data_IF_292679670362
#
_entry.id   IF_292679670362
#
_cell.length_a   1.000
_cell.length_b   1.000
_cell.length_c   1.000
_cell.angle_alpha   90.00
_cell.angle_beta   90.00
_cell.angle_gamma   90.00
#
_symmetry.space_group_name_H-M   'P 1'
#
loop_
_entity.id
_entity.type
_entity.pdbx_description
1 polymer ?
#
# COMPACT_ATOMS: atom_id res chain seq x y z
N UNK A 1 -33.87 -3.90 -17.85
CA UNK A 1 -35.03 -4.52 -17.46
C UNK A 1 -36.20 -3.22 -16.85
N UNK A 2 -36.73 -2.52 -17.67
CA UNK A 2 -37.19 -1.36 -16.91
C UNK A 2 -38.22 -1.46 -15.69
N UNK A 3 -37.16 -1.10 -14.51
CA UNK A 3 -38.49 -1.20 -13.66
C UNK A 3 -39.69 -0.60 -13.70
N UNK A 4 -40.95 -0.99 -13.09
CA UNK A 4 -42.27 -0.70 -13.56
C UNK A 4 -42.21 0.95 -12.85
N UNK A 5 -44.03 1.02 -13.55
CA UNK A 5 -44.53 2.53 -12.84
C UNK A 5 -44.86 2.33 -11.44
N UNK A 6 -45.32 1.11 -10.73
CA UNK A 6 -45.26 0.98 -9.26
C UNK A 6 -44.25 1.58 -8.47
N UNK A 7 -42.92 1.61 -9.00
CA UNK A 7 -41.69 2.21 -8.26
C UNK A 7 -41.42 3.43 -8.24
N UNK A 8 -42.03 4.06 -9.45
CA UNK A 8 -42.09 5.67 -9.60
C UNK A 8 -43.11 6.02 -8.35
N UNK A 9 -44.12 5.96 -8.11
CA UNK A 9 -45.19 5.54 -7.14
C UNK A 9 -44.23 5.67 -5.89
N UNK A 10 -43.24 4.54 -5.60
CA UNK A 10 -42.87 4.52 -4.40
C UNK A 10 -41.74 6.18 -4.06
N UNK A 11 -41.00 6.81 -5.09
CA UNK A 11 -40.63 7.96 -4.92
C UNK A 11 -41.20 8.96 -4.81
N UNK A 12 -42.51 9.03 -5.57
CA UNK A 12 -43.79 10.17 -5.01
C UNK A 12 -44.29 10.25 -3.59
N UNK A 13 -44.30 8.68 -2.68
CA UNK A 13 -44.80 8.68 -1.75
C UNK A 13 -43.84 8.93 -0.60
N UNK A 14 -42.54 9.25 -1.19
CA UNK A 14 -41.46 9.29 -0.07
C UNK A 14 -41.44 11.53 -0.02
N UNK A 15 -41.55 11.41 -1.62
CA UNK A 15 -41.65 12.93 -1.51
C UNK A 15 -43.00 13.97 -0.60
N UNK A 16 -43.85 12.95 -0.43
CA UNK A 16 -45.47 13.60 0.04
C UNK A 16 -45.01 12.93 1.25
N UNK A 17 -44.49 12.21 2.40
CA UNK A 17 -44.65 11.64 3.30
C UNK A 17 -43.31 11.30 4.11
N UNK A 18 -43.16 11.99 5.23
CA UNK A 18 -41.66 11.66 6.03
C UNK A 18 -41.69 10.29 6.65
N UNK A 19 -40.13 10.32 6.59
CA UNK A 19 -39.70 8.91 7.72
C UNK A 19 -40.24 9.36 8.81
N UNK A 20 -40.81 8.21 9.67
CA UNK A 20 -40.96 8.25 10.99
C UNK A 20 -39.61 7.88 11.86
N UNK A 21 -39.39 9.09 12.45
CA UNK A 21 -37.70 9.29 13.81
C UNK A 21 -38.03 8.50 14.23
N UNK A 22 -36.31 7.28 14.22
CA UNK A 22 -36.03 6.44 14.54
C UNK A 22 -37.00 5.11 14.14
N UNK A 23 -37.56 4.82 12.90
CA UNK A 23 -37.89 4.06 12.73
C UNK A 23 -37.52 3.49 11.10
N UNK A 24 -37.16 2.90 10.63
CA UNK A 24 -37.17 2.23 8.66
C UNK A 24 -38.44 2.74 7.87
N UNK A 25 -39.64 3.06 8.41
CA UNK A 25 -40.90 3.10 7.68
C UNK A 25 -41.65 4.37 7.27
N UNK A 26 -41.80 4.79 6.47
CA UNK A 26 -42.76 5.42 5.95
C UNK A 26 -44.36 4.80 6.30
N UNK A 27 -45.74 5.81 7.27
CA UNK A 27 -46.08 5.88 7.36
C UNK A 27 -47.74 6.61 7.19
N UNK A 28 -48.60 6.05 6.71
CA UNK A 28 -49.41 7.27 6.51
C UNK A 28 -50.89 6.40 6.12
N UNK A 29 -52.02 7.35 5.98
CA UNK A 29 -53.53 6.43 6.15
C UNK A 29 -53.67 6.58 4.51
N UNK A 30 -54.58 5.46 4.18
CA UNK A 30 -55.15 4.99 2.54
C UNK A 30 -55.91 6.15 2.63
N UNK A 31 -56.83 6.62 2.92
CA UNK A 31 -57.57 8.06 2.57
C UNK A 31 -56.61 8.83 2.28
N UNK A 32 -55.35 9.15 3.27
CA UNK A 32 -54.93 10.44 2.36
C UNK A 32 -54.18 10.21 1.35
N UNK A 33 -53.22 8.61 0.81
CA UNK A 33 -53.07 8.13 -0.13
C UNK A 33 -53.72 8.73 -0.90
N UNK A 34 -54.87 8.14 -1.04
CA UNK A 34 -56.12 8.35 -2.07
C UNK A 34 -56.81 10.00 -2.61
N UNK A 35 -56.34 10.56 -1.56
CA UNK A 35 -56.77 12.04 -1.52
C UNK A 35 -55.16 12.56 -2.45
N UNK A 36 -54.12 12.57 -2.15
CA UNK A 36 -52.78 13.11 -2.28
C UNK A 36 -52.32 12.39 -4.35
N UNK A 37 -52.76 10.93 -4.43
CA UNK A 37 -52.28 10.31 -5.32
C UNK A 37 -53.25 10.39 -6.50
N UNK A 38 -54.73 10.85 -6.37
CA UNK A 38 -56.01 10.55 -7.55
C UNK A 38 -55.58 10.24 -9.06
N UNK A 39 -54.75 11.36 -9.36
CA UNK A 39 -54.37 11.42 -10.64
C UNK A 39 -53.20 10.06 -10.97
N UNK A 40 -52.56 9.82 -10.07
CA UNK A 40 -51.84 8.68 -10.64
C UNK A 40 -51.84 7.21 -9.89
N UNK A 41 -52.76 6.73 -9.03
CA UNK A 41 -53.55 6.30 -8.21
C UNK A 41 -54.55 5.87 -7.99
N UNK A 42 -55.52 6.26 -8.71
CA UNK A 42 -57.08 6.51 -7.88
C UNK A 42 -57.71 5.53 -7.25
N UNK A 43 -57.22 4.22 -8.21
CA UNK A 43 -57.60 2.75 -7.38
C UNK A 43 -56.89 1.93 -6.92
N UNK A 44 -56.00 2.40 -6.32
CA UNK A 44 -54.98 1.76 -5.47
C UNK A 44 -54.19 0.30 -6.11
N UNK A 45 -53.95 0.31 -7.79
CA UNK A 45 -53.18 -0.47 -8.33
C UNK A 45 -52.19 -1.05 -8.13
N UNK A 46 -51.31 0.50 -8.22
CA UNK A 46 -49.93 0.17 -7.79
C UNK A 46 -49.62 0.41 -6.30
N UNK A 47 -50.35 0.82 -5.65
CA UNK A 47 -50.21 0.42 -4.21
C UNK A 47 -50.43 -0.73 -4.16
N UNK A 48 -51.18 -1.98 -4.01
CA UNK A 48 -51.60 -2.62 -3.83
C UNK A 48 -50.64 -4.12 -4.69
N UNK A 49 -50.16 -4.01 -5.69
CA UNK A 49 -48.76 -4.28 -6.31
C UNK A 49 -47.66 -4.55 -5.17
N UNK A 50 -47.36 -3.08 -4.78
CA UNK A 50 -46.29 -3.27 -3.92
C UNK A 50 -46.74 -3.81 -2.71
N UNK A 51 -47.41 -3.88 -2.09
CA UNK A 51 -47.56 -4.92 -1.07
C UNK A 51 -47.74 -6.03 -1.31
N UNK A 52 -47.89 -6.73 -2.54
CA UNK A 52 -48.58 -8.19 -3.15
C UNK A 52 -46.05 -8.37 -3.04
N UNK A 53 -45.77 -7.43 -3.43
CA UNK A 53 -44.24 -7.39 -3.62
C UNK A 53 -43.68 -7.41 -2.54
N UNK A 54 -44.06 -7.04 -1.26
CA UNK A 54 -44.06 -7.37 -0.06
C UNK A 54 -43.43 -5.38 0.72
N UNK A 55 -42.88 -4.70 -0.09
CA UNK A 55 -42.73 -3.54 -0.08
C UNK A 55 -43.84 -2.58 1.07
N UNK A 56 -44.90 -2.66 0.95
CA UNK A 56 -46.09 -2.58 1.68
C UNK A 56 -46.71 -3.54 2.40
N UNK A 57 -47.11 -3.03 3.42
CA UNK A 57 -48.27 -4.19 4.73
C UNK A 57 -49.54 -2.59 4.78
N UNK A 58 -50.41 -3.12 4.25
CA UNK A 58 -52.16 -2.60 4.48
C UNK A 58 -52.46 -2.93 6.10
N UNK A 59 -53.08 -2.34 7.06
CA UNK A 59 -53.82 -2.94 7.87
C UNK A 59 -54.37 -1.76 8.47
N UNK A 60 -56.07 -2.11 8.58
CA UNK A 60 -56.78 -1.16 9.26
C UNK A 60 -56.79 0.22 8.67
N UNK A 61 -56.89 0.24 7.24
CA UNK A 61 -56.91 2.03 6.89
C UNK A 61 -55.38 2.29 6.95
N UNK A 62 -54.16 1.79 7.87
CA UNK A 62 -52.70 2.59 7.89
C UNK A 62 -52.07 1.72 6.73
N UNK A 63 -51.54 2.37 6.01
CA UNK A 63 -50.32 2.09 5.31
C UNK A 63 -48.62 2.24 5.97
N UNK A 64 -48.21 0.80 5.31
CA UNK A 64 -46.85 1.02 6.08
C UNK A 64 -46.04 0.71 5.21
N UNK A 65 -45.10 1.56 4.31
CA UNK A 65 -43.87 1.32 3.62
C UNK A 65 -42.47 1.35 3.96
N UNK A 66 -41.95 -0.13 4.32
CA UNK A 66 -40.75 -0.59 4.62
C UNK A 66 -39.28 -0.45 3.57
N UNK A 67 -38.58 0.90 4.39
CA UNK A 67 -37.64 1.56 3.36
C UNK A 67 -36.80 0.45 3.25
N UNK A 68 -36.52 -0.49 4.04
CA UNK A 68 -35.37 -1.23 4.35
C UNK A 68 -35.32 -2.21 3.39
N UNK A 69 -36.94 -2.80 2.72
CA UNK A 69 -37.00 -3.41 1.98
C UNK A 69 -36.47 -2.97 0.51
N UNK A 70 -37.05 -2.26 0.67
CA UNK A 70 -36.76 -1.16 -1.00
C UNK A 70 -35.64 -0.85 -1.33
N UNK A 71 -34.77 -0.42 0.17
CA UNK A 71 -33.35 -0.01 -0.19
C UNK A 71 -32.71 -0.91 -0.84
N UNK A 72 -32.85 -2.60 0.19
CA UNK A 72 -32.19 -3.64 -0.11
C UNK A 72 -33.01 -4.45 -1.56
N UNK A 73 -33.68 -4.08 -2.37
CA UNK A 73 -34.14 -4.85 -3.49
C UNK A 73 -33.85 -3.32 -4.50
N UNK A 74 -33.44 -2.04 -4.34
CA UNK A 74 -32.89 -1.39 -4.86
C UNK A 74 -31.16 -1.68 -4.91
N UNK A 75 -30.93 -2.01 -4.14
CA UNK A 75 -28.95 -2.63 -4.00
C UNK A 75 -28.75 -4.12 -4.87
N UNK A 76 -29.91 -4.74 -4.72
CA UNK A 76 -29.71 -5.85 -5.69
C UNK A 76 -30.02 -5.58 -7.02
N UNK A 77 -31.30 -4.74 -7.38
CA UNK A 77 -30.92 -4.64 -9.04
C UNK A 77 -29.99 -3.83 -9.35
N UNK A 78 -29.28 -3.11 -8.33
CA UNK A 78 -27.92 -2.03 -8.68
C UNK A 78 -26.86 -3.01 -9.07
N UNK A 79 -26.46 -4.14 -8.40
CA UNK A 79 -25.63 -5.23 -8.52
C UNK A 79 -25.77 -6.06 -9.75
N UNK A 80 -27.04 -6.09 -9.81
CA UNK A 80 -27.49 -7.14 -11.16
C UNK A 80 -26.97 -6.60 -12.23
N UNK A 81 -27.54 -5.28 -12.35
CA UNK A 81 -26.89 -4.12 -13.66
C UNK A 81 -25.87 -4.23 -13.77
N UNK A 82 -25.02 -3.68 -12.91
CA UNK A 82 -23.79 -3.56 -13.29
C UNK A 82 -22.79 -4.47 -13.33
N UNK A 83 -23.12 -6.01 -12.71
CA UNK A 83 -22.81 -7.33 -13.00
C UNK A 83 -23.08 -7.59 -14.73
N UNK A 84 -24.30 -7.09 -14.98
CA UNK A 84 -24.44 -7.05 -16.72
C UNK A 84 -23.81 -6.35 -17.77
N UNK A 85 -23.37 -5.45 -17.17
CA UNK A 85 -22.08 -4.84 -17.91
C UNK A 85 -20.66 -4.59 -17.91
N UNK A 86 -20.45 -5.79 -16.50
CA UNK A 86 -19.23 -6.02 -16.66
C UNK A 86 -18.36 -5.69 -15.44
N UNK A 87 -19.15 -5.24 -14.54
CA UNK A 87 -18.82 -4.65 -13.50
C UNK A 87 -18.75 -5.42 -12.11
N UNK A 88 -17.90 -5.36 -11.72
CA UNK A 88 -17.68 -6.45 -10.32
C UNK A 88 -17.48 -5.69 -8.85
N UNK A 89 -18.55 -5.26 -8.44
CA UNK A 89 -18.83 -5.02 -7.51
C UNK A 89 -20.02 -5.15 -6.24
N UNK A 90 -19.65 -5.32 -5.30
CA UNK A 90 -20.05 -5.94 -4.50
C UNK A 90 -21.05 -4.57 -3.63
N UNK A 91 -22.39 -4.83 -3.57
CA UNK A 91 -23.07 -3.89 -3.10
C UNK A 91 -24.03 -3.77 -1.96
N UNK A 92 -23.98 -3.71 -0.66
CA UNK A 92 -24.60 -3.67 -0.02
C UNK A 92 -25.60 -2.78 0.91
N UNK A 93 -26.99 -2.49 1.75
CA UNK A 93 -27.39 -1.52 2.11
C UNK A 93 -27.44 -1.65 3.66
N UNK A 94 -26.49 -1.02 4.53
CA UNK A 94 -26.47 -1.19 5.95
C UNK A 94 -27.63 -0.01 6.60
N UNK A 95 -28.69 -1.00 7.11
CA UNK A 95 -29.57 -0.35 7.50
C UNK A 95 -29.69 0.27 9.10
N UNK A 96 -28.85 0.35 9.83
CA UNK A 96 -28.23 1.15 10.88
C UNK A 96 -27.60 2.65 10.58
N UNK A 97 -26.74 2.23 9.72
CA UNK A 97 -26.13 3.81 9.14
C UNK A 97 -27.00 4.36 8.19
N UNK A 98 -28.23 3.96 7.56
CA UNK A 98 -28.72 4.23 6.46
C UNK A 98 -27.90 4.68 4.93
N UNK A 99 -26.83 3.82 4.62
CA UNK A 99 -25.57 4.08 3.51
C UNK A 99 -25.97 2.92 2.55
N UNK A 100 -25.65 3.13 1.51
CA UNK A 100 -24.89 2.01 0.70
C UNK A 100 -23.81 2.25 0.58
N UNK A 101 -23.03 0.89 0.56
CA UNK A 101 -21.91 0.63 1.07
C UNK A 101 -21.32 -0.08 -0.67
N UNK A 102 -20.54 0.30 -0.74
CA UNK A 102 -20.13 -0.02 -2.38
C UNK A 102 -18.46 -1.08 -2.38
N UNK A 103 -18.48 -2.18 -2.60
CA UNK A 103 -16.56 -2.76 -2.57
C UNK A 103 -16.89 -3.46 -3.26
N UNK A 104 -15.51 -3.41 -3.15
CA UNK A 104 -14.57 -4.50 -4.97
C UNK A 104 -13.36 -5.43 -3.72
N UNK A 105 -13.66 -6.98 -4.25
CA UNK A 105 -12.44 -7.22 -3.54
C UNK A 105 -12.60 -7.17 -1.68
N UNK A 106 -13.99 -7.70 -1.52
CA UNK A 106 -13.82 -7.56 0.16
C UNK A 106 -13.45 -6.05 0.97
N UNK A 107 -13.04 -5.34 0.16
CA UNK A 107 -12.87 -3.77 1.07
C UNK A 107 -13.95 -3.13 0.54
N UNK A 108 -14.33 -2.11 1.40
CA UNK A 108 -15.67 -0.72 1.53
C UNK A 108 -14.55 0.54 0.88
N UNK A 109 -15.49 0.71 -0.54
CA UNK A 109 -14.72 1.72 -1.26
C UNK A 109 -14.89 3.01 -1.16
N UNK A 110 -16.66 2.74 -1.52
CA UNK A 110 -17.34 3.65 -1.85
C UNK A 110 -18.74 3.81 -0.43
N UNK A 111 -19.02 4.71 0.27
CA UNK A 111 -20.07 5.11 1.18
C UNK A 111 -21.11 6.16 0.39
N UNK A 112 -22.25 5.91 -0.24
CA UNK A 112 -23.34 6.65 -0.20
C UNK A 112 -24.48 6.69 0.75
N UNK A 113 -24.55 7.89 0.98
CA UNK A 113 -25.71 8.59 1.98
C UNK A 113 -27.24 7.94 1.15
N UNK A 114 -28.12 7.87 2.02
CA UNK A 114 -29.89 7.37 1.46
C UNK A 114 -30.63 8.42 1.88
N UNK A 115 -31.14 9.18 0.97
CA UNK A 115 -31.95 10.26 1.50
C UNK A 115 -33.64 10.04 0.61
N UNK A 116 -34.36 9.82 1.51
CA UNK A 116 -36.11 9.97 1.66
C UNK A 116 -36.26 11.39 2.17
N UNK A 117 -35.47 12.41 2.80
CA UNK A 117 -36.63 13.67 2.81
C UNK A 117 -36.21 14.73 1.41
N UNK A 118 -37.51 15.16 0.87
CA UNK A 118 -37.57 16.24 0.15
C UNK A 118 -36.50 17.53 0.11
N UNK A 119 -36.94 17.87 1.38
CA UNK A 119 -35.96 19.45 1.58
C UNK A 119 -34.97 19.30 2.05
N UNK A 120 -34.20 17.61 2.58
CA UNK A 120 -32.86 17.72 2.98
C UNK A 120 -32.21 18.73 2.20
N UNK A 121 -31.36 19.58 3.19
CA UNK A 121 -29.96 20.33 2.69
C UNK A 121 -29.13 19.27 2.51
N UNK A 122 -28.69 19.42 1.12
CA UNK A 122 -27.87 18.72 0.87
C UNK A 122 -26.66 19.30 1.12
N UNK A 123 -25.34 18.64 1.63
CA UNK A 123 -24.13 18.65 2.15
C UNK A 123 -23.22 18.50 0.83
N UNK A 124 -22.58 19.40 0.21
CA UNK A 124 -21.98 19.70 -1.07
C UNK A 124 -21.05 18.04 -1.21
N UNK A 125 -19.92 17.85 0.12
CA UNK A 125 -19.33 17.00 -0.03
C UNK A 125 -19.57 15.23 0.27
N UNK A 126 -21.21 15.25 0.59
CA UNK A 126 -21.82 13.89 0.37
C UNK A 126 -22.42 13.33 -0.06
N UNK A 127 -21.66 12.61 -1.27
CA UNK A 127 -22.67 11.56 -1.95
C UNK A 127 -23.78 11.01 -1.49
N UNK A 128 -24.38 11.62 -2.22
CA UNK A 128 -26.33 10.93 -1.84
C UNK A 128 -27.29 10.05 -2.45
N UNK A 129 -27.81 9.17 -2.82
CA UNK A 129 -28.46 8.58 -3.73
C UNK A 129 -29.69 8.81 -3.01
N UNK A 130 -30.80 9.39 -4.14
CA UNK A 130 -31.94 10.26 -3.73
C UNK A 130 -33.17 8.74 -4.13
N UNK A 131 -33.68 8.62 -2.96
CA UNK A 131 -35.60 8.10 -3.14
C UNK A 131 -36.70 8.75 -3.06
N UNK A 132 -36.17 10.04 -3.22
CA UNK A 132 -37.61 10.48 -2.97
C UNK A 132 -37.09 11.83 -4.64
N UNK A 133 -38.35 12.77 -4.99
CA UNK A 133 -38.09 13.90 -5.95
C UNK A 133 -37.76 15.21 -5.13
N UNK A 134 -36.76 16.08 -5.80
CA UNK A 134 -36.28 16.80 -4.75
C UNK A 134 -36.95 18.31 -6.06
N UNK A 135 -37.44 19.22 -5.02
CA UNK A 135 -38.05 20.40 -5.84
C UNK A 135 -37.32 21.29 -6.79
N UNK A 136 -35.95 21.28 -6.11
CA UNK A 136 -35.02 22.45 -6.60
C UNK A 136 -33.53 21.89 -7.18
N UNK A 137 -33.55 21.02 -8.26
CA UNK A 137 -32.43 20.27 -8.59
C UNK A 137 -32.20 19.53 -10.31
N UNK A 138 -31.39 20.35 -10.87
CA UNK A 138 -31.66 20.03 -12.13
C UNK A 138 -30.52 18.74 -12.05
N UNK A 139 -29.83 18.76 -10.86
CA UNK A 139 -28.82 17.13 -11.29
C UNK A 139 -29.11 16.66 -9.71
N UNK A 140 -29.89 15.67 -9.52
CA UNK A 140 -29.73 14.74 -8.28
C UNK A 140 -29.12 13.14 -8.91
N UNK A 141 -28.74 12.48 -8.37
CA UNK A 141 -28.83 11.14 -8.32
C UNK A 141 -29.68 10.36 -7.85
N UNK A 142 -31.06 10.45 -8.09
CA UNK A 142 -32.14 9.24 -8.51
C UNK A 142 -31.94 8.31 -8.37
N UNK A 143 -32.42 7.56 -7.35
CA UNK A 143 -32.37 5.67 -7.34
C UNK A 143 -33.27 4.83 -8.54
N UNK A 144 -34.62 5.27 -9.11
CA UNK A 144 -35.26 5.14 -10.13
C UNK A 144 -34.50 5.39 -11.24
N UNK A 145 -33.45 6.63 -11.93
CA UNK A 145 -32.97 7.04 -13.11
C UNK A 145 -31.70 5.84 -12.83
N UNK A 146 -30.89 5.51 -11.94
CA UNK A 146 -29.80 4.55 -11.23
C UNK A 146 -30.24 3.47 -12.28
N UNK A 147 -31.17 2.74 -12.13
CA UNK A 147 -31.67 1.78 -12.46
C UNK A 147 -32.39 1.50 -13.85
N UNK A 148 -32.88 2.24 -14.29
CA UNK A 148 -33.72 2.33 -15.53
C UNK A 148 -32.66 3.15 -16.93
N UNK A 149 -31.62 4.35 -16.90
CA UNK A 149 -30.93 4.93 -17.16
C UNK A 149 -29.55 3.98 -17.61
N UNK A 150 -29.58 3.66 -18.61
CA UNK A 150 -27.84 2.56 -19.15
C UNK A 150 -26.53 4.04 -18.89
N UNK A 151 -27.04 4.91 -19.38
CA UNK A 151 -25.37 6.53 -19.02
C UNK A 151 -26.21 6.98 -17.65
N UNK A 152 -26.89 6.85 -17.67
CA UNK A 152 -26.34 7.17 -15.89
C UNK A 152 -26.11 6.08 -14.86
N UNK A 153 -26.01 4.69 -15.22
CA UNK A 153 -25.65 4.02 -14.52
C UNK A 153 -24.14 3.55 -14.89
N UNK A 154 -23.61 3.70 -15.90
CA UNK A 154 -21.93 4.42 -16.49
C UNK A 154 -21.14 4.74 -16.20
N UNK A 155 -22.09 6.57 -16.46
CA UNK A 155 -21.61 7.43 -15.26
C UNK A 155 -21.63 7.36 -13.79
N UNK A 156 -21.97 6.43 -12.96
CA UNK A 156 -22.32 6.48 -11.68
C UNK A 156 -20.74 5.53 -11.55
N UNK A 157 -21.43 4.41 -12.37
CA UNK A 157 -20.28 3.62 -12.28
C UNK A 157 -18.34 4.15 -12.80
N UNK A 158 -18.47 5.25 -13.65
CA UNK A 158 -17.11 5.67 -13.71
C UNK A 158 -16.36 6.79 -12.63
N UNK A 159 -17.74 6.89 -11.53
CA UNK A 159 -17.08 7.54 -10.77
C UNK A 159 -16.79 7.20 -9.86
N UNK A 160 -17.50 5.28 -9.43
CA UNK A 160 -16.77 4.79 -8.59
C UNK A 160 -16.04 4.29 -8.76
N UNK A 161 -15.88 4.05 -10.05
CA UNK A 161 -14.21 3.17 -10.44
C UNK A 161 -13.09 4.23 -10.54
N UNK A 162 -13.31 5.66 -10.57
CA UNK A 162 -12.31 7.06 -10.32
C UNK A 162 -11.92 6.70 -8.50
N UNK A 163 -12.75 6.65 -8.26
CA UNK A 163 -12.74 6.86 -6.57
C UNK A 163 -11.92 5.88 -6.18
N UNK A 164 -12.53 4.55 -6.88
CA UNK A 164 -11.46 3.49 -5.96
C UNK A 164 -10.13 3.51 -6.74
N UNK A 165 -9.64 3.59 -7.67
CA UNK A 165 -8.07 4.24 -8.56
C UNK A 165 -8.01 5.09 -7.95
N UNK A 166 -8.19 6.58 -7.16
CA UNK A 166 -7.73 7.31 -6.21
C UNK A 166 -7.32 6.50 -4.96
N UNK A 167 -8.11 6.14 -4.06
CA UNK A 167 -7.66 5.11 -2.87
C UNK A 167 -6.58 4.45 -3.39
N UNK A 168 -6.40 3.57 -4.25
CA UNK A 168 -5.43 2.69 -4.38
C UNK A 168 -4.27 3.27 -4.86
N UNK A 169 -4.10 4.34 -5.54
CA UNK A 169 -3.34 5.54 -5.84
C UNK A 169 -2.78 5.90 -4.05
N UNK A 170 -3.36 6.13 -3.35
CA UNK A 170 -3.14 6.53 -1.81
C UNK A 170 -2.31 6.08 -0.86
N UNK A 171 -2.58 4.38 -1.31
CA UNK A 171 -2.66 2.47 -0.81
C UNK A 171 -0.81 2.48 -1.25
N UNK A 172 -0.42 3.50 -2.30
CA UNK A 172 0.70 2.57 -2.75
C UNK A 172 1.88 2.76 -1.81
N UNK A 173 2.59 2.05 -2.18
CA UNK A 173 3.90 1.62 -1.24
C UNK A 173 5.39 2.39 -1.71
N UNK A 174 6.00 3.23 -0.71
CA UNK A 174 7.10 3.82 -1.46
C UNK A 174 7.97 3.97 -0.49
N UNK A 175 9.35 3.44 -1.11
CA UNK A 175 10.83 3.83 -0.59
C UNK A 175 11.09 4.88 -0.77
N UNK A 176 11.33 6.01 0.73
CA UNK A 176 12.35 7.22 0.84
C UNK A 176 13.26 7.34 1.54
N UNK A 177 13.67 6.21 2.08
CA UNK A 177 15.18 6.01 3.66
C UNK A 177 16.18 5.79 2.36
N UNK A 178 16.70 6.63 1.20
CA UNK A 178 17.55 6.70 0.34
C UNK A 178 18.24 7.88 0.70
N UNK A 179 17.98 8.61 2.23
CA UNK A 179 18.54 9.84 2.59
C UNK A 179 20.17 9.58 2.89
N UNK A 180 21.07 10.67 2.14
CA UNK A 180 22.20 10.57 2.62
C UNK A 180 23.13 9.15 1.37
N UNK A 181 22.34 8.74 0.62
CA UNK A 181 22.96 7.60 -0.80
C UNK A 181 22.93 8.97 -1.93
N UNK A 182 24.19 8.63 -2.57
CA UNK A 182 24.68 9.33 -3.35
C UNK A 182 23.58 8.61 -5.20
N UNK A 183 23.59 9.56 -5.81
CA UNK A 183 22.20 9.11 -7.20
C UNK A 183 22.59 7.70 -7.73
N UNK A 184 24.13 7.42 -7.52
CA UNK A 184 24.99 6.03 -8.21
C UNK A 184 24.27 5.27 -7.30
N UNK A 185 24.14 5.17 -6.35
CA UNK A 185 24.27 3.92 -5.03
C UNK A 185 22.29 3.98 -5.66
N UNK A 186 21.80 4.75 -5.69
CA UNK A 186 19.95 4.73 -6.32
C UNK A 186 19.85 3.73 -6.99
N UNK A 187 21.02 4.42 -7.85
CA UNK A 187 20.59 3.66 -9.35
C UNK A 187 21.19 2.11 -9.45
N UNK A 188 22.04 1.80 -8.55
CA UNK A 188 22.46 0.18 -8.18
C UNK A 188 21.56 -0.04 -7.71
N UNK A 189 20.86 0.36 -6.62
CA UNK A 189 19.80 -0.66 -6.20
C UNK A 189 18.63 -0.59 -6.71
N UNK A 190 18.34 0.30 -7.86
CA UNK A 190 16.88 0.14 -8.35
C UNK A 190 17.51 -0.68 -9.65
N UNK A 191 18.32 -0.49 -10.39
CA UNK A 191 18.79 -1.70 -11.47
C UNK A 191 19.25 -2.94 -11.07
N UNK A 192 19.85 -3.05 -10.13
CA UNK A 192 20.78 -4.27 -9.66
C UNK A 192 19.75 -5.28 -8.22
N UNK A 193 19.98 -4.43 -7.25
CA UNK A 193 19.00 -5.34 -6.59
C UNK A 193 18.01 -5.45 -5.88
N UNK A 194 17.23 -4.60 -6.39
CA UNK A 194 15.83 -4.82 -6.92
C UNK A 194 15.22 -6.00 -7.71
N UNK A 195 16.04 -6.03 -8.90
CA UNK A 195 15.81 -6.36 -9.76
C UNK A 195 16.58 -8.33 -9.82
N UNK A 196 17.43 -8.31 -9.13
CA UNK A 196 17.91 -9.64 -8.48
C UNK A 196 16.77 -9.74 -7.51
N UNK A 197 16.15 -9.03 -6.99
CA UNK A 197 15.27 -10.01 -5.74
C UNK A 197 14.06 -10.22 -6.27
N UNK A 198 13.44 -9.81 -7.44
CA UNK A 198 12.59 -10.08 -8.28
C UNK A 198 12.94 -11.73 -9.32
N UNK A 199 13.85 -11.59 -9.66
CA UNK A 199 14.51 -12.69 -10.19
C UNK A 199 14.98 -14.03 -9.31
N UNK A 200 15.42 -13.58 -7.82
CA UNK A 200 15.39 -14.86 -6.95
C UNK A 200 13.84 -15.69 -6.83
N UNK A 201 12.88 -14.69 -6.83
CA UNK A 201 11.47 -15.20 -6.86
C UNK A 201 11.02 -15.94 -7.65
N UNK A 202 11.54 -15.82 -8.89
CA UNK A 202 11.33 -16.46 -10.04
C UNK A 202 10.20 -16.19 -10.47
N UNK A 203 10.12 -14.71 -10.24
CA UNK A 203 8.96 -13.50 -11.17
C UNK A 203 9.80 -12.70 -12.75
N UNK A 204 8.92 -12.93 -13.35
CA UNK A 204 9.35 -12.41 -14.53
C UNK A 204 9.45 -10.95 -14.71
N UNK A 205 10.44 -10.21 -15.42
CA UNK A 205 10.66 -8.99 -15.74
C UNK A 205 10.43 -8.59 -17.12
N UNK A 206 9.68 -7.09 -17.31
CA UNK A 206 9.44 -6.92 -18.43
C UNK A 206 9.73 -5.35 -18.60
N UNK A 207 10.76 -5.44 -19.47
CA UNK A 207 11.38 -4.32 -19.52
C UNK A 207 10.71 -3.25 -20.69
N UNK A 208 9.95 -3.36 -21.26
CA UNK A 208 9.00 -2.61 -21.90
C UNK A 208 7.74 -1.91 -21.47
N UNK A 209 7.91 -0.87 -21.39
CA UNK A 209 6.39 -0.28 -21.30
C UNK A 209 5.58 0.22 -22.93
N UNK A 210 4.22 -0.90 -22.60
CA UNK A 210 3.32 -0.40 -23.50
C UNK A 210 2.62 0.79 -22.86
N UNK A 211 2.17 0.71 -21.61
CA UNK A 211 0.76 1.49 -20.70
C UNK A 211 1.74 2.89 -20.26
N UNK A 212 2.43 3.58 -20.77
CA UNK A 212 2.47 4.81 -20.51
C UNK A 212 1.94 6.03 -19.87
N UNK A 213 0.67 5.83 -20.60
CA UNK A 213 -0.34 7.09 -20.25
C UNK A 213 -1.07 6.33 -18.34
N UNK A 214 -1.36 5.19 -18.01
CA UNK A 214 -1.57 5.55 -16.79
C UNK A 214 -0.82 5.42 -15.87
N UNK A 215 0.58 5.16 -16.14
CA UNK A 215 1.45 5.74 -15.28
C UNK A 215 2.17 6.63 -15.31
N UNK A 216 1.90 7.84 -15.81
CA UNK A 216 1.83 9.71 -16.08
C UNK A 216 0.99 10.07 -14.98
N UNK A 217 -0.03 9.51 -15.71
CA UNK A 217 -1.76 9.71 -14.89
C UNK A 217 -0.94 9.91 -13.08
N UNK A 218 -0.61 8.64 -12.55
CA UNK A 218 -0.04 8.20 -11.32
C UNK A 218 0.89 8.64 -10.65
N UNK A 219 2.21 9.24 -11.61
CA UNK A 219 3.04 9.36 -10.85
C UNK A 219 3.43 10.98 -11.13
N UNK A 220 2.86 11.91 -11.54
CA UNK A 220 2.75 13.23 -11.80
C UNK A 220 4.12 13.69 -12.11
N UNK A 221 4.89 12.95 -12.55
CA UNK A 221 6.29 13.68 -13.00
C UNK A 221 6.33 13.47 -14.42
N UNK A 222 7.65 14.06 -14.96
CA UNK A 222 7.27 13.83 -16.63
C UNK A 222 9.11 12.47 -16.95
N UNK A 223 10.38 12.49 -15.89
CA UNK A 223 10.78 12.20 -15.78
C UNK A 223 10.84 11.04 -14.02
N UNK A 224 11.09 9.85 -14.79
CA UNK A 224 11.07 8.46 -14.29
C UNK A 224 11.56 7.35 -14.54
N UNK A 225 12.03 6.26 -14.57
CA UNK A 225 12.63 5.29 -15.01
C UNK A 225 11.43 4.25 -14.44
N UNK A 226 11.02 3.23 -15.33
CA UNK A 226 10.28 2.16 -14.60
C UNK A 226 10.27 1.20 -15.71
N UNK A 227 9.96 -0.16 -14.82
CA UNK A 227 10.29 -1.27 -15.37
C UNK A 227 9.30 -1.99 -14.34
N UNK A 228 8.42 -3.44 -15.36
CA UNK A 228 7.41 -4.07 -14.72
C UNK A 228 7.70 -5.39 -14.10
N UNK A 229 7.19 -6.02 -13.39
CA UNK A 229 7.33 -7.39 -12.61
C UNK A 229 6.26 -8.06 -13.01
N UNK A 230 5.77 -9.25 -13.02
CA UNK A 230 4.73 -10.09 -13.41
C UNK A 230 4.80 -11.70 -12.29
N UNK A 231 3.26 -11.41 -11.30
CA UNK A 231 3.54 -12.20 -10.35
C UNK A 231 1.92 -12.68 -10.84
N UNK A 232 1.84 -14.39 -11.43
CA UNK A 232 0.62 -14.67 -12.25
C UNK A 232 -0.25 -13.61 -12.46
N UNK A 233 -1.62 -13.11 -12.61
CA UNK A 233 -2.49 -12.19 -13.20
C UNK A 233 -1.90 -11.03 -12.86
N UNK A 234 -0.92 -10.55 -11.77
CA UNK A 234 -0.74 -9.05 -11.27
C UNK A 234 0.67 -8.55 -12.09
N UNK A 235 0.62 -7.49 -12.20
CA UNK A 235 1.77 -6.36 -12.83
C UNK A 235 1.87 -5.61 -11.84
N UNK A 236 3.60 -5.83 -11.70
CA UNK A 236 4.23 -4.57 -10.49
C UNK A 236 4.63 -3.59 -11.41
N UNK A 237 4.55 -2.06 -11.26
CA UNK A 237 5.18 -1.01 -11.98
C UNK A 237 6.30 -1.06 -10.96
N UNK A 238 7.80 -0.95 -10.92
CA UNK A 238 8.73 -0.32 -9.81
C UNK A 238 9.11 1.00 -10.71
N UNK A 239 9.28 1.92 -10.03
CA UNK A 239 8.87 3.26 -10.51
C UNK A 239 9.96 3.82 -9.90
N UNK A 240 11.37 4.55 -10.66
CA UNK A 240 12.20 5.40 -9.72
C UNK A 240 12.06 6.55 -10.43
N UNK A 241 11.70 7.39 -9.16
CA UNK A 241 11.78 9.11 -9.11
C UNK A 241 12.35 9.73 -8.39
N UNK A 242 13.40 10.43 -8.66
CA UNK A 242 14.69 11.05 -8.03
C UNK A 242 14.99 10.23 -6.74
N UNK A 243 15.34 9.83 -5.36
CA UNK A 243 15.54 9.50 -4.50
C UNK A 243 14.69 8.87 -3.90
N UNK A 244 13.40 8.19 -4.47
CA UNK A 244 12.50 7.66 -4.28
C UNK A 244 12.09 6.05 -5.11
N UNK A 245 11.76 5.56 -4.95
CA UNK A 245 10.95 3.77 -5.42
C UNK A 245 9.64 3.53 -5.21
N UNK A 246 8.98 3.48 -6.12
CA UNK A 246 7.46 3.28 -5.92
C UNK A 246 7.21 2.21 -6.36
N UNK A 247 6.52 1.43 -5.80
CA UNK A 247 5.17 0.03 -6.11
C UNK A 247 4.22 0.50 -6.42
N UNK A 248 3.77 0.06 -7.39
CA UNK A 248 2.37 -0.03 -7.93
C UNK A 248 1.79 -1.33 -8.49
N UNK A 249 0.91 -1.71 -8.43
CA UNK A 249 0.27 -3.08 -8.64
C UNK A 249 -1.13 -2.98 -9.76
N UNK A 250 -1.20 -3.79 -11.05
CA UNK A 250 -2.25 -3.50 -11.91
C UNK A 250 -2.55 -4.96 -11.99
N UNK A 251 -4.04 -5.42 -12.03
CA UNK A 251 -4.30 -6.47 -12.44
C UNK A 251 -4.05 -7.04 -13.83
N UNK A 252 -4.55 -7.29 -14.69
CA UNK A 252 -4.09 -8.36 -16.24
C UNK A 252 -5.20 -6.91 -16.77
N UNK A 253 -6.23 -6.37 -16.54
CA UNK A 253 -6.91 -5.25 -17.41
C UNK A 253 -6.35 -4.09 -16.98
N UNK A 254 -5.23 -3.76 -17.01
CA UNK A 254 -4.13 -2.66 -16.42
C UNK A 254 -5.57 -2.06 -15.30
N UNK A 255 -6.19 -2.39 -14.42
CA UNK A 255 -6.25 -1.31 -12.98
C UNK A 255 -5.86 -1.64 -12.23
N UNK A 256 -5.52 -0.23 -11.15
CA UNK A 256 -5.27 -0.49 -10.36
C UNK A 256 -5.68 -1.17 -8.80
N UNK A 257 -4.76 -1.66 -8.40
CA UNK A 257 -5.38 -2.76 -7.25
C UNK A 257 -4.54 -3.09 -5.99
N UNK A 258 -5.41 -3.22 -4.88
CA UNK A 258 -4.32 -3.81 -4.06
C UNK A 258 -4.41 -5.02 -3.93
N UNK A 259 -2.99 -5.66 -3.73
CA UNK A 259 -3.26 -7.05 -3.64
C UNK A 259 -2.24 -7.63 -1.89
N UNK A 260 -2.95 -8.12 -1.00
CA UNK A 260 -1.56 -8.56 0.06
C UNK A 260 -0.38 -9.21 -0.05
N UNK A 261 -0.33 -10.35 -1.25
CA UNK A 261 0.10 -11.16 -1.40
C UNK A 261 1.82 -10.51 -1.96
N UNK A 262 1.08 -9.78 -2.56
CA UNK A 262 2.05 -8.67 -3.51
C UNK A 262 2.79 -7.32 -2.38
N UNK A 263 1.76 -7.01 -1.87
CA UNK A 263 2.29 -6.01 -0.50
C UNK A 263 3.64 -6.77 0.45
N UNK A 264 2.79 -8.35 1.05
CA UNK A 264 4.21 -8.86 1.31
C UNK A 264 5.38 -8.95 0.88
N UNK A 265 5.43 -9.17 -0.56
CA UNK A 265 6.85 -9.39 -1.31
C UNK A 265 7.16 -8.09 -1.18
N UNK A 266 6.77 -6.56 -1.34
CA UNK A 266 7.33 -5.43 -1.49
C UNK A 266 7.82 -5.46 -0.05
N UNK A 267 6.88 -5.56 1.25
CA UNK A 267 7.44 -5.48 2.50
C UNK A 267 8.77 -6.14 2.82
N UNK A 268 8.47 -7.31 2.50
CA UNK A 268 9.69 -8.79 2.98
C UNK A 268 11.32 -7.66 1.77
N UNK A 269 11.08 -6.78 1.02
CA UNK A 269 12.01 -6.46 -0.18
C UNK A 269 12.38 -5.00 1.05
N UNK A 270 11.61 -4.41 1.37
CA UNK A 270 11.81 -2.93 1.80
C UNK A 270 12.82 -2.96 3.23
N UNK A 271 12.33 -4.43 3.96
CA UNK A 271 13.44 -4.58 5.11
C UNK A 271 14.49 -4.98 4.74
N UNK A 272 14.95 -5.70 3.81
CA UNK A 272 16.28 -6.31 3.27
C UNK A 272 17.06 -5.53 2.60
N UNK A 273 16.03 -3.90 2.38
CA UNK A 273 17.26 -3.11 1.60
C UNK A 273 17.73 -2.26 2.86
N UNK A 274 16.88 -2.13 3.62
CA UNK A 274 16.60 -1.09 5.12
C UNK A 274 18.14 -2.20 6.02
N UNK A 275 18.56 -3.02 5.26
CA UNK A 275 19.36 -3.71 6.74
C UNK A 275 20.70 -3.38 5.45
N UNK A 276 20.58 -3.50 4.46
CA UNK A 276 21.72 -3.28 2.99
C UNK A 276 22.29 -1.70 3.50
N UNK A 277 21.19 -0.72 3.33
CA UNK A 277 21.82 0.50 3.38
C UNK A 277 22.14 1.04 4.61
N UNK A 278 21.73 0.32 5.90
CA UNK A 278 22.59 0.64 7.39
C UNK A 278 23.74 0.30 6.90
N UNK A 279 23.86 -1.34 6.42
CA UNK A 279 25.40 -1.95 5.97
C UNK A 279 26.19 -0.80 5.38
N UNK A 280 25.89 -0.14 4.54
CA UNK A 280 26.63 0.77 3.55
C UNK A 280 27.02 1.77 4.15
N UNK A 281 25.69 2.16 5.39
CA UNK A 281 26.47 3.61 5.88
C UNK A 281 27.53 3.54 6.92
N UNK A 282 27.30 2.39 7.24
CA UNK A 282 28.14 1.74 8.42
C UNK A 282 29.62 1.82 8.18
N UNK A 283 29.96 1.51 6.47
CA UNK A 283 30.74 1.38 5.77
C UNK A 283 31.52 2.48 5.67
N UNK A 284 30.76 4.01 4.97
CA UNK A 284 31.05 4.46 4.92
C UNK A 284 31.36 5.11 6.04
N UNK A 285 30.85 5.37 6.97
CA UNK A 285 31.21 6.19 7.98
C UNK A 285 32.89 5.65 8.54
N UNK A 286 33.04 4.05 8.62
CA UNK A 286 34.24 3.64 8.45
C UNK A 286 35.48 4.13 7.80
N UNK A 287 35.08 4.32 7.09
CA UNK A 287 35.82 5.00 5.78
C UNK A 287 36.04 6.18 5.75
N UNK A 288 35.02 7.43 6.25
CA UNK A 288 35.06 8.96 6.21
C UNK A 288 35.99 9.08 7.50
N UNK A 289 35.78 8.19 8.34
CA UNK A 289 36.64 8.54 9.55
C UNK A 289 38.09 8.42 9.18
N UNK A 290 38.54 7.79 8.27
CA UNK A 290 39.71 7.05 7.80
C UNK A 290 40.52 6.51 8.74
N UNK A 291 39.29 5.77 9.56
CA UNK A 291 39.62 4.40 10.44
C UNK A 291 40.59 3.86 10.22
N UNK A 292 40.85 3.29 8.99
CA UNK A 292 41.68 2.48 8.38
C UNK A 292 43.19 3.06 7.86
N UNK A 293 43.24 4.05 7.59
CA UNK A 293 44.26 4.83 7.45
C UNK A 293 45.37 5.20 9.14
N UNK A 294 44.30 5.69 10.04
CA UNK A 294 44.62 6.20 11.17
C UNK A 294 45.26 4.93 12.10
N UNK A 295 44.57 3.71 11.85
CA UNK A 295 44.80 1.97 12.39
C UNK A 295 46.13 1.78 12.00
N UNK A 296 46.16 2.22 10.36
CA UNK A 296 47.30 1.27 9.76
C UNK A 296 48.39 2.62 10.12
N UNK A 297 48.75 3.89 10.26
CA UNK A 297 49.69 4.78 10.93
C UNK A 297 50.15 4.52 12.44
N UNK A 298 49.08 3.51 13.43
CA UNK A 298 49.12 3.24 14.45
C UNK A 298 49.85 2.42 14.24
N UNK A 299 49.70 1.07 13.61
CA UNK A 299 50.42 -0.29 13.41
C UNK A 299 51.79 -0.02 13.00
N UNK A 300 51.91 1.08 12.43
CA UNK A 300 53.43 1.28 11.40
C UNK A 300 54.26 1.79 12.76
N UNK A 301 53.90 2.64 13.47
CA UNK A 301 54.45 3.34 14.73
C UNK A 301 54.85 2.51 15.89
N UNK A 302 53.80 2.03 16.11
CA UNK A 302 53.93 0.38 17.27
C UNK A 302 54.96 -0.11 16.72
N UNK A 303 54.78 -0.29 15.62
CA UNK A 303 56.14 -1.30 14.43
C UNK A 303 57.73 -0.81 14.80
N UNK A 304 57.24 0.57 14.46
CA UNK A 304 58.49 1.48 14.42
C UNK A 304 59.59 1.08 16.04
N UNK A 305 58.14 1.10 16.65
CA UNK A 305 58.98 0.82 18.32
C UNK A 305 59.30 -0.70 18.35
N UNK A 306 58.33 -1.29 18.10
CA UNK A 306 58.47 -2.56 18.78
C UNK A 306 59.82 -3.20 18.27
N UNK A 307 60.05 -3.13 16.73
CA UNK A 307 61.29 -3.85 16.12
C UNK A 307 62.54 -3.51 16.70
N UNK A 308 62.92 -2.12 16.65
CA UNK A 308 64.02 -2.26 17.31
C UNK A 308 64.08 -2.33 18.85
N UNK A 309 63.36 -2.16 19.24
CA UNK A 309 63.43 -2.96 20.84
C UNK A 309 63.10 -4.59 20.90
N UNK A 310 62.43 -5.24 19.95
CA UNK A 310 62.65 -6.32 19.89
C UNK A 310 64.13 -6.95 19.34
N UNK A 311 64.83 -6.34 18.52
CA UNK A 311 66.18 -6.45 18.52
C UNK A 311 67.48 -5.93 19.14
N UNK A 312 67.56 -4.35 19.85
CA UNK A 312 67.77 -4.41 21.03
C UNK A 312 68.01 -5.96 22.22
N UNK A 313 67.06 -6.02 22.26
CA UNK A 313 66.65 -7.39 23.37
C UNK A 313 67.47 -8.58 22.70
N UNK A 314 67.23 -8.61 21.63
CA UNK A 314 67.85 -9.73 20.43
C UNK A 314 69.82 -10.25 20.87
N UNK A 315 69.79 -8.70 20.80
CA UNK A 315 71.60 -8.31 20.30
C UNK A 315 71.67 -8.46 21.84
N UNK A 316 71.36 -7.60 22.86
CA UNK A 316 72.10 -7.98 24.62
C UNK A 316 71.83 -9.15 24.67
N UNK A 317 71.36 -9.87 24.62
CA UNK A 317 70.88 -11.58 24.74
C UNK A 317 72.43 -11.94 24.27
N UNK A 318 72.21 -11.93 22.56
CA UNK A 318 73.37 -12.27 21.98
C UNK A 318 75.10 -11.87 22.45
N UNK A 319 75.24 -10.68 23.43
CA UNK A 319 75.93 -10.00 24.07
C UNK A 319 76.53 -10.71 25.15
N UNK A 320 75.79 -11.50 26.08
CA UNK A 320 75.73 -11.79 27.36
C UNK A 320 75.67 -10.83 28.15
N UNK A 321 74.74 -9.57 27.77
CA UNK A 321 74.49 -8.58 28.96
C UNK A 321 73.51 -9.03 30.27
N UNK A 322 74.18 -9.55 31.46
CA UNK A 322 73.60 -10.05 32.39
C UNK A 322 72.68 -9.34 32.93
N UNK A 323 72.04 -8.15 33.36
CA UNK A 323 70.83 -7.88 33.50
C UNK A 323 69.51 -7.95 32.59
N UNK A 324 70.09 -7.79 31.21
CA UNK A 324 68.79 -8.31 30.08
C UNK A 324 68.45 -9.06 30.67
N UNK A 325 69.34 -10.36 30.22
CA UNK A 325 69.33 -11.60 30.82
C UNK A 325 68.78 -11.90 32.00
N UNK A 326 68.90 -11.10 32.77
CA UNK A 326 67.54 -11.04 34.29
C UNK A 326 66.29 -10.91 33.69
N UNK A 327 65.89 -10.26 33.16
CA UNK A 327 64.81 -9.32 32.49
C UNK A 327 64.32 -10.14 31.57
N UNK A 328 64.62 -10.95 30.27
CA UNK A 328 64.07 -11.56 29.80
C UNK A 328 63.77 -13.31 30.10
N UNK A 329 64.66 -13.82 30.95
CA UNK A 329 64.40 -14.78 32.03
C UNK A 329 63.61 -14.59 32.80
N UNK A 330 62.97 -13.62 33.60
CA UNK A 330 61.86 -13.28 34.21
C UNK A 330 60.63 -13.77 33.65
N UNK A 331 60.13 -14.89 34.29
CA UNK A 331 58.66 -15.15 33.04
C UNK A 331 57.34 -14.46 33.50
N UNK A 332 57.45 -13.49 34.32
CA UNK A 332 56.51 -12.27 34.56
C UNK A 332 56.28 -11.39 34.09
N UNK A 333 57.58 -11.29 33.26
CA UNK A 333 58.02 -10.22 32.06
C UNK A 333 57.49 -10.56 30.61
N UNK A 334 58.11 -12.04 30.82
CA UNK A 334 57.92 -12.73 29.07
C UNK A 334 56.08 -12.48 28.69
N UNK A 335 55.19 -13.37 30.04
CA UNK A 335 54.10 -13.48 29.84
C UNK A 335 53.09 -11.75 29.86
N UNK A 336 53.96 -11.15 30.28
CA UNK A 336 53.23 -9.35 30.06
C UNK A 336 53.37 -9.35 28.52
N UNK A 337 54.56 -9.52 28.32
CA UNK A 337 54.81 -9.27 26.41
C UNK A 337 54.16 -10.19 25.88
N UNK A 338 53.65 -11.25 25.97
CA UNK A 338 53.18 -12.19 25.24
C UNK A 338 51.46 -11.97 25.59
N UNK A 339 51.14 -11.31 26.51
CA UNK A 339 49.78 -10.41 26.54
C UNK A 339 49.61 -9.49 25.50
N UNK A 340 50.37 -8.96 25.69
CA UNK A 340 50.57 -7.48 25.07
C UNK A 340 50.56 -7.42 23.30
N UNK A 341 51.05 -8.53 23.16
CA UNK A 341 51.50 -9.26 21.58
C UNK A 341 49.61 -9.50 21.41
N UNK A 342 49.14 -10.30 21.83
CA UNK A 342 47.69 -10.82 21.90
C UNK A 342 46.44 -9.69 21.61
N UNK A 343 46.75 -8.92 22.91
CA UNK A 343 45.90 -7.91 23.20
C UNK A 343 46.03 -6.63 21.84
N UNK A 344 46.94 -6.65 21.20
CA UNK A 344 47.33 -5.71 19.77
C UNK A 344 47.24 -6.14 18.51
N UNK A 345 47.24 -7.56 18.32
CA UNK A 345 46.97 -8.36 17.46
C UNK A 345 45.15 -9.22 17.66
N UNK A 346 44.31 -8.38 18.33
CA UNK A 346 43.25 -8.99 18.31
C UNK A 346 42.92 -7.14 17.92
N UNK A 347 43.06 -6.38 18.14
CA UNK A 347 42.75 -5.04 18.40
C UNK A 347 43.26 -4.83 16.74
N UNK A 348 44.08 -5.04 16.26
CA UNK A 348 44.52 -4.73 14.73
C UNK A 348 43.10 -5.88 14.06
N UNK A 349 43.17 -7.05 14.13
CA UNK A 349 41.86 -7.86 13.62
C UNK A 349 40.68 -7.11 13.62
N UNK A 350 40.13 -6.75 14.28
CA UNK A 350 38.69 -5.80 14.90
C UNK A 350 38.48 -4.93 14.28
N UNK A 351 39.48 -3.70 14.44
CA UNK A 351 40.04 -2.56 13.98
C UNK A 351 40.17 -2.30 12.39
N UNK A 352 41.26 -2.80 11.81
CA UNK A 352 41.83 -2.99 10.86
C UNK A 352 41.00 -3.89 9.67
N UNK A 353 41.29 -5.05 9.99
CA UNK A 353 41.00 -6.38 8.88
C UNK A 353 39.78 -6.35 8.81
N UNK A 354 38.75 -6.74 10.10
CA UNK A 354 37.18 -6.82 9.64
C UNK A 354 36.61 -5.59 9.10
N UNK A 355 36.99 -4.59 9.61
CA UNK A 355 36.29 -3.43 8.89
C UNK A 355 37.18 -3.59 7.01
N UNK A 356 38.13 -3.50 7.04
CA UNK A 356 38.37 -3.51 5.42
C UNK A 356 37.84 -4.77 4.44
N UNK A 357 37.84 -6.17 4.92
CA UNK A 357 37.20 -6.99 4.57
C UNK A 357 35.72 -6.45 3.81
N UNK A 358 34.87 -6.27 5.35
CA UNK A 358 33.65 -5.38 4.91
C UNK A 358 33.65 -4.15 3.66
N UNK A 359 34.63 -3.76 4.11
CA UNK A 359 34.28 -2.65 2.60
C UNK A 359 34.89 -3.15 1.22
N UNK A 360 35.79 -4.01 1.38
CA UNK A 360 36.41 -4.34 -0.35
C UNK A 360 35.26 -6.15 -0.38
N UNK A 361 34.64 -5.78 0.23
CA UNK A 361 33.92 -7.44 -0.14
C UNK A 361 32.01 -6.87 -0.38
N UNK A 362 32.04 -5.53 0.27
CA UNK A 362 30.04 -4.90 -0.13
C UNK A 362 30.30 -5.35 -1.58
N UNK A 363 29.00 -5.33 -1.85
CA UNK A 363 28.13 -4.87 -3.21
C UNK A 363 26.75 -4.84 -2.97
N UNK A 364 26.33 -4.21 -3.63
CA UNK A 364 24.36 -3.90 -4.28
C UNK A 364 23.92 -5.22 -4.06
N UNK A 365 24.40 -5.99 -4.61
CA UNK A 365 23.38 -7.53 -4.62
C UNK A 365 23.64 -7.87 -3.51
N UNK A 366 22.72 -8.85 -3.33
CA UNK A 366 21.72 -9.70 -2.66
C UNK A 366 22.52 -11.14 -2.72
N UNK A 367 23.10 -11.11 -3.84
CA UNK A 367 24.13 -12.50 -3.98
C UNK A 367 25.09 -12.09 -3.40
N UNK A 368 26.04 -12.47 -2.09
CA UNK A 368 27.23 -12.55 -1.57
C UNK A 368 27.79 -13.52 -2.52
N UNK A 369 29.11 -12.83 -3.86
CA UNK A 369 29.88 -13.51 -4.11
C UNK A 369 30.88 -14.28 -3.50
N UNK A 370 30.46 -15.47 -3.62
CA UNK A 370 31.09 -16.68 -2.35
C UNK A 370 32.69 -16.88 -2.27
N UNK A 371 33.50 -15.50 -2.28
CA UNK A 371 34.88 -15.57 -1.83
C UNK A 371 35.25 -15.97 -0.59
N UNK A 372 34.64 -15.41 0.67
CA UNK A 372 34.52 -15.24 1.44
C UNK A 372 34.67 -17.38 2.31
N UNK A 373 33.39 -17.88 1.64
CA UNK A 373 33.56 -19.55 1.30
C UNK A 373 34.41 -19.98 1.12
N UNK A 374 34.76 -19.70 0.36
CA UNK A 374 36.47 -20.30 -0.49
C UNK A 374 37.31 -19.72 0.21
N UNK A 375 38.14 -19.07 0.82
CA UNK A 375 38.82 -18.37 1.41
C UNK A 375 38.97 -18.84 3.22
N UNK A 376 37.66 -19.48 4.08
CA UNK A 376 37.95 -20.00 4.97
C UNK A 376 37.07 -21.17 5.34
N UNK A 377 36.61 -21.81 4.58
CA UNK A 377 36.62 -23.85 4.40
C UNK A 377 38.02 -24.18 4.80
N UNK A 378 38.26 -24.45 5.88
CA UNK A 378 38.72 -25.24 6.37
C UNK A 378 38.35 -26.44 6.62
#
# INVERSE_FOLDING_TARGET
MLVGYEYEILSRIASSYKLQKNSNNIVFSLTDYKLKFQQDDKNIQYLEKLELQGFITIRNEIVILNITKWCNFFVEILSRRLVSQGYKYDILYDEKKNLIMVSQDDEINTELQVNFDPNSTLDNDVQTIHFCYLPTLEYYLHWFILINDDNALNIFSFVISNKLKKLNIERQISFNFFSGLDPEDINQIYYVTIKEYFKELNLDILEHVSDTQILYETVKTEEFDVYFVKKGQFRIAVIKIENKIKFITYDQENILVHNTDVENIIITLKEKLIEKVNEFNNIRNINKLKVIDNSRKVAQLLSIILVPINGLIFLANSLNISFIKQITENKLVFWGLALLYIITFILTITTVVVPSVRINTFSWSFYKKTLLKKMFNI
#
